data_IF_435632418607
#
_entry.id   IF_435632418607
#
_cell.length_a   1.000
_cell.length_b   1.000
_cell.length_c   1.000
_cell.angle_alpha   90.00
_cell.angle_beta   90.00
_cell.angle_gamma   90.00
#
_symmetry.space_group_name_H-M   'P 1'
#
loop_
_entity.id
_entity.type
_entity.pdbx_description
1 polymer ?
#
# COMPACT_ATOMS: atom_id res chain seq x y z
N UNK A 1 -11.13 13.67 31.74
CA UNK A 1 -10.53 13.23 30.59
C UNK A 1 -12.29 13.49 30.08
N UNK A 2 -12.40 14.20 28.57
CA UNK A 2 -13.94 14.36 28.49
C UNK A 2 -13.94 13.24 27.48
N UNK A 3 -15.29 12.92 27.39
CA UNK A 3 -15.72 12.01 26.30
C UNK A 3 -15.49 12.09 24.98
N UNK A 4 -14.83 11.74 24.25
CA UNK A 4 -14.60 11.95 22.85
C UNK A 4 -15.48 11.80 21.79
N UNK A 5 -16.25 12.79 22.26
CA UNK A 5 -17.64 12.17 21.13
C UNK A 5 -17.60 14.18 20.05
N UNK A 6 -16.37 13.39 18.77
CA UNK A 6 -17.00 14.45 17.78
C UNK A 6 -18.48 15.23 17.27
N UNK A 7 -18.60 16.02 17.39
CA UNK A 7 -19.92 17.26 17.00
C UNK A 7 -20.65 16.73 15.35
N UNK A 8 -21.91 16.57 15.05
CA UNK A 8 -21.90 16.85 13.98
C UNK A 8 -21.27 17.62 12.69
N UNK A 9 -21.16 18.81 12.88
CA UNK A 9 -20.16 20.46 12.33
C UNK A 9 -18.74 19.47 12.13
N UNK A 10 -17.98 18.72 13.33
CA UNK A 10 -16.82 18.58 13.41
C UNK A 10 -16.73 17.22 12.35
N UNK A 11 -17.64 16.28 12.13
CA UNK A 11 -17.46 15.55 11.37
C UNK A 11 -17.67 15.56 10.21
N UNK A 12 -18.62 17.06 9.74
CA UNK A 12 -18.73 17.48 8.47
C UNK A 12 -17.47 18.00 7.90
N UNK A 13 -16.58 18.86 8.70
CA UNK A 13 -15.65 19.62 8.62
C UNK A 13 -14.55 19.06 8.36
N UNK A 14 -13.86 17.12 8.47
CA UNK A 14 -13.11 16.34 8.01
C UNK A 14 -13.17 16.43 6.45
N UNK A 15 -12.20 16.79 6.37
CA UNK A 15 -11.74 15.95 4.97
C UNK A 15 -11.71 14.44 4.48
N UNK A 16 -12.10 14.07 4.03
CA UNK A 16 -12.38 12.96 3.42
C UNK A 16 -11.90 12.26 2.49
N UNK A 17 -10.79 11.44 2.03
CA UNK A 17 -10.06 11.46 0.66
C UNK A 17 -11.04 10.22 0.24
N UNK A 18 -11.21 10.25 -1.25
CA UNK A 18 -11.96 9.54 -1.94
C UNK A 18 -11.26 8.19 -2.28
N UNK A 19 -11.38 6.68 -1.63
CA UNK A 19 -10.74 5.64 -1.83
C UNK A 19 -11.68 4.74 -3.46
N UNK A 20 -11.11 4.85 -4.41
CA UNK A 20 -11.41 4.63 -5.86
C UNK A 20 -10.41 2.91 -6.11
N UNK A 21 -11.60 1.81 -6.58
CA UNK A 21 -10.54 0.56 -7.19
C UNK A 21 -11.23 0.43 -8.67
N UNK A 22 -10.17 0.82 -9.93
CA UNK A 22 -10.07 0.49 -11.06
C UNK A 22 -10.07 -0.31 -11.43
N UNK A 23 -11.20 -1.30 -12.54
CA UNK A 23 -10.76 -2.45 -13.10
C UNK A 23 -11.04 -2.85 -14.49
N UNK A 24 -10.42 -3.02 -14.92
CA UNK A 24 -10.41 -3.33 -16.55
C UNK A 24 -9.33 -4.17 -17.28
N UNK A 25 -9.45 -4.66 -18.71
CA UNK A 25 -8.45 -5.77 -19.10
C UNK A 25 -7.05 -4.50 -19.56
N UNK A 26 -6.22 -5.75 -19.69
CA UNK A 26 -5.02 -4.90 -20.15
C UNK A 26 -5.21 -4.11 -21.13
N UNK A 27 -4.62 -2.80 -21.47
CA UNK A 27 -4.69 -2.14 -22.49
C UNK A 27 -5.94 -1.19 -22.80
N UNK A 28 -6.22 -1.30 -21.74
CA UNK A 28 -7.83 -0.49 -21.92
C UNK A 28 -7.88 0.91 -20.72
N UNK A 29 -6.52 1.43 -21.10
CA UNK A 29 -6.04 2.75 -20.59
C UNK A 29 -5.83 2.90 -19.03
N UNK A 30 -6.30 2.46 -18.24
CA UNK A 30 -6.06 2.03 -16.41
C UNK A 30 -4.90 3.59 -16.11
N UNK A 31 -3.30 2.52 -16.79
CA UNK A 31 -2.86 3.67 -16.07
C UNK A 31 -2.48 4.69 -17.02
N UNK A 32 -3.12 5.30 -18.52
CA UNK A 32 -3.28 6.52 -18.77
C UNK A 32 -3.71 7.57 -18.02
N UNK A 33 -4.88 7.08 -16.76
CA UNK A 33 -5.53 7.95 -15.82
C UNK A 33 -4.84 8.89 -15.58
N UNK A 34 -3.37 8.33 -15.03
CA UNK A 34 -2.54 9.37 -14.63
C UNK A 34 -2.60 10.89 -15.17
N UNK A 35 -2.33 10.76 -16.36
CA UNK A 35 -2.42 12.05 -17.23
C UNK A 35 -3.69 12.55 -16.69
N UNK A 36 -4.28 12.16 -16.47
CA UNK A 36 -6.13 13.09 -16.10
C UNK A 36 -5.80 14.08 -15.25
N UNK A 37 -4.55 13.49 -13.92
CA UNK A 37 -4.48 13.83 -12.58
C UNK A 37 -3.68 15.22 -12.33
N UNK A 38 -3.43 15.79 -11.11
CA UNK A 38 -2.62 17.15 -11.23
C UNK A 38 -1.15 16.52 -10.65
N UNK A 39 0.02 16.50 -11.78
CA UNK A 39 1.44 15.76 -11.80
C UNK A 39 2.28 15.86 -10.70
N UNK A 40 1.45 17.25 -10.05
CA UNK A 40 2.64 18.16 -9.23
C UNK A 40 2.45 17.25 -7.69
N UNK A 41 0.95 16.68 -7.53
CA UNK A 41 0.14 16.69 -6.16
C UNK A 41 -0.06 15.49 -5.95
N UNK A 42 0.18 14.56 -7.49
CA UNK A 42 -0.11 12.98 -7.30
C UNK A 42 1.43 12.59 -7.32
N UNK A 43 1.61 11.02 -6.48
CA UNK A 43 2.67 10.18 -6.26
C UNK A 43 1.95 9.06 -6.82
N UNK A 44 2.38 7.94 -7.91
CA UNK A 44 2.49 7.30 -9.06
C UNK A 44 3.31 5.95 -8.39
N UNK A 45 2.57 5.33 -7.54
CA UNK A 45 2.96 3.83 -7.39
C UNK A 45 3.23 3.01 -8.40
N UNK A 46 4.24 2.47 -8.53
CA UNK A 46 4.51 1.91 -9.76
C UNK A 46 4.81 0.54 -9.67
N UNK A 47 4.32 -0.42 -9.97
CA UNK A 47 4.49 -1.93 -9.55
C UNK A 47 4.60 -2.64 -10.76
N UNK A 48 3.35 -2.12 -11.83
CA UNK A 48 3.71 -2.68 -13.45
C UNK A 48 5.33 -2.69 -14.06
N UNK A 49 5.53 -1.46 -13.40
CA UNK A 49 6.56 -0.86 -14.65
C UNK A 49 6.24 -0.29 -16.03
N UNK A 50 4.52 0.40 -15.93
CA UNK A 50 4.26 0.61 -17.00
C UNK A 50 4.43 1.77 -17.78
N UNK A 51 5.61 2.33 -17.86
CA UNK A 51 6.44 3.43 -18.42
C UNK A 51 6.12 4.14 -19.53
N UNK A 52 5.41 2.67 -20.43
CA UNK A 52 4.90 3.22 -21.72
C UNK A 52 3.63 4.18 -21.47
N UNK A 53 2.92 3.72 -20.68
CA UNK A 53 1.70 4.60 -20.99
C UNK A 53 1.52 5.87 -20.29
N UNK A 54 2.38 6.45 -19.51
CA UNK A 54 3.16 7.68 -19.11
C UNK A 54 3.99 8.34 -19.87
N UNK A 55 4.71 7.88 -20.92
CA UNK A 55 6.13 8.75 -21.33
C UNK A 55 5.87 10.14 -21.33
N UNK A 56 7.30 10.36 -21.12
CA UNK A 56 6.93 12.22 -21.20
C UNK A 56 5.97 12.69 -19.94
N UNK A 57 5.29 11.88 -19.16
CA UNK A 57 5.15 12.88 -18.05
C UNK A 57 6.06 12.66 -16.44
N UNK A 58 6.02 13.96 -16.14
CA UNK A 58 6.71 14.57 -15.07
C UNK A 58 6.15 14.20 -13.78
N UNK A 59 5.63 12.98 -13.27
CA UNK A 59 5.27 12.57 -11.90
C UNK A 59 6.37 11.94 -11.17
N UNK A 60 5.89 12.11 -9.88
CA UNK A 60 6.98 11.58 -8.77
C UNK A 60 6.45 9.85 -8.64
N UNK A 61 7.51 9.26 -8.44
CA UNK A 61 7.10 7.84 -8.64
C UNK A 61 7.99 6.72 -7.51
N UNK A 62 7.15 6.02 -7.11
CA UNK A 62 7.86 5.10 -6.37
C UNK A 62 7.85 3.32 -6.66
N UNK A 63 8.77 2.43 -6.79
CA UNK A 63 8.65 1.61 -7.52
C UNK A 63 8.87 0.52 -6.69
N UNK A 64 8.68 0.08 -5.51
CA UNK A 64 8.70 -1.33 -4.68
C UNK A 64 8.39 -2.57 -5.43
N UNK A 65 9.53 -3.26 -5.09
CA UNK A 65 9.92 -4.73 -5.82
C UNK A 65 9.01 -5.93 -5.12
N UNK A 66 9.19 -5.37 -3.40
CA UNK A 66 8.96 -6.47 -3.03
C UNK A 66 7.78 -6.62 -1.95
N UNK A 67 7.22 -7.44 -1.51
CA UNK A 67 6.05 -7.19 -0.64
C UNK A 67 6.37 -6.35 0.26
N UNK A 68 7.25 -6.65 1.06
CA UNK A 68 7.97 -5.67 2.03
C UNK A 68 8.35 -4.34 2.23
N UNK A 69 8.12 -3.81 1.08
CA UNK A 69 8.52 -2.44 0.44
C UNK A 69 7.57 -2.20 0.05
N UNK A 70 6.45 -2.99 -0.40
CA UNK A 70 5.01 -2.36 -0.49
C UNK A 70 4.66 -2.17 0.78
N UNK A 71 4.72 -2.92 2.16
CA UNK A 71 4.49 -2.65 3.85
C UNK A 71 4.95 -1.48 4.21
N UNK A 72 6.13 -1.43 3.92
CA UNK A 72 6.81 -0.28 4.03
C UNK A 72 6.81 1.40 3.81
N UNK A 73 6.17 1.32 2.70
CA UNK A 73 5.75 2.56 1.62
C UNK A 73 3.94 2.69 2.23
N UNK A 74 3.57 1.54 2.67
CA UNK A 74 1.77 1.50 2.87
C UNK A 74 1.86 2.32 4.34
N UNK A 75 2.82 1.88 5.35
CA UNK A 75 3.00 2.37 6.40
C UNK A 75 3.47 4.00 6.44
N UNK A 76 4.55 4.33 5.77
CA UNK A 76 5.17 5.87 5.74
C UNK A 76 3.79 6.84 4.94
N UNK A 77 3.09 5.87 3.94
CA UNK A 77 2.08 7.21 3.86
C UNK A 77 0.72 7.40 4.57
N UNK A 78 0.58 5.82 5.17
CA UNK A 78 -0.75 5.94 5.95
C UNK A 78 -0.96 5.94 7.51
N UNK A 79 0.15 6.40 7.97
CA UNK A 79 0.85 6.43 9.34
C UNK A 79 0.36 4.91 9.57
N UNK A 80 1.06 5.31 10.99
CA UNK A 80 0.85 3.88 11.92
C UNK A 80 -0.73 3.41 12.38
N UNK A 81 -0.87 2.22 12.42
CA UNK A 81 -1.75 1.89 13.15
C UNK A 81 -2.24 1.38 14.57
N UNK A 82 -2.59 2.58 15.82
CA UNK A 82 -2.49 2.86 17.06
C UNK A 82 -3.58 1.13 17.49
N UNK A 83 -4.24 0.40 16.66
CA UNK A 83 -4.69 -0.80 17.60
C UNK A 83 -3.81 -2.13 17.01
N UNK A 84 -2.15 -2.21 16.45
CA UNK A 84 -1.34 -3.14 16.50
C UNK A 84 -0.50 -3.01 17.66
N UNK A 85 -0.04 -4.44 17.88
CA UNK A 85 1.16 -4.33 19.18
C UNK A 85 2.50 -3.96 18.13
N UNK A 86 3.82 -3.25 18.99
CA UNK A 86 4.57 -2.76 18.22
C UNK A 86 5.68 -3.91 17.47
N UNK A 87 5.77 -5.24 17.53
CA UNK A 87 6.10 -5.66 16.80
C UNK A 87 5.14 -6.22 15.31
N UNK A 88 4.19 -6.02 15.12
CA UNK A 88 3.58 -6.33 13.87
C UNK A 88 4.01 -5.28 12.89
N UNK A 89 3.64 -5.84 11.62
CA UNK A 89 3.72 -4.67 10.31
C UNK A 89 2.73 -3.70 10.82
N UNK A 90 2.44 -2.23 10.15
CA UNK A 90 1.63 -1.23 10.47
C UNK A 90 1.86 -1.16 11.94
N UNK A 91 2.91 -1.21 12.40
CA UNK A 91 2.99 -0.33 13.94
C UNK A 91 3.47 0.73 14.19
N UNK A 92 3.80 1.39 15.56
CA UNK A 92 3.92 2.81 15.90
C UNK A 92 6.01 1.87 15.62
N UNK A 93 6.11 1.09 15.87
CA UNK A 93 7.48 0.44 15.67
C UNK A 93 8.15 0.52 14.41
N UNK A 94 6.67 -0.27 13.79
CA UNK A 94 7.56 -0.45 12.41
C UNK A 94 7.74 1.24 11.33
N UNK A 95 6.50 1.50 11.22
CA UNK A 95 6.79 3.59 11.36
C UNK A 95 7.28 3.93 11.25
N UNK A 96 8.22 4.33 13.22
CA UNK A 96 9.26 4.88 13.40
C UNK A 96 10.54 4.29 13.02
N UNK A 97 10.67 2.99 12.38
CA UNK A 97 11.66 2.16 11.63
C UNK A 97 11.32 2.76 10.25
N UNK A 98 10.52 2.86 9.50
CA UNK A 98 10.37 3.32 7.90
C UNK A 98 10.94 4.89 8.27
N UNK A 99 10.42 5.98 8.70
CA UNK A 99 10.79 7.31 9.05
C UNK A 99 12.12 7.01 9.26
N UNK A 100 12.75 7.00 10.16
CA UNK A 100 14.51 6.73 10.01
C UNK A 100 15.03 6.04 8.45
N UNK A 101 14.48 5.25 7.95
CA UNK A 101 14.73 4.23 6.62
C UNK A 101 14.58 5.74 5.54
N UNK A 102 13.57 6.26 5.62
CA UNK A 102 13.28 6.88 4.19
C UNK A 102 13.12 8.24 4.40
N UNK A 103 13.38 9.00 5.75
CA UNK A 103 13.19 10.64 6.05
C UNK A 103 12.13 10.96 6.59
N UNK A 104 11.67 12.32 6.87
CA UNK A 104 10.52 13.06 7.27
C UNK A 104 9.59 12.87 6.55
N UNK A 105 8.31 12.09 7.15
CA UNK A 105 7.09 11.50 6.30
C UNK A 105 6.71 13.39 5.54
N UNK A 106 6.83 14.61 6.12
CA UNK A 106 6.33 15.82 5.83
C UNK A 106 6.72 15.62 4.02
N UNK A 107 7.50 14.98 3.53
CA UNK A 107 7.67 15.06 2.07
C UNK A 107 6.52 14.18 1.51
N UNK A 108 5.92 13.79 1.71
CA UNK A 108 4.28 13.09 0.96
C UNK A 108 3.61 14.46 1.67
N UNK A 109 3.27 15.70 2.54
CA UNK A 109 2.17 16.30 2.28
C UNK A 109 1.90 16.87 1.02
N UNK A 110 2.81 16.85 0.40
CA UNK A 110 2.64 17.60 -1.16
C UNK A 110 1.71 16.97 -1.85
N UNK A 111 1.31 15.47 -1.84
CA UNK A 111 0.48 14.56 -2.45
C UNK A 111 -0.89 14.84 -1.80
N UNK A 112 -2.01 14.57 -2.68
CA UNK A 112 -3.00 14.93 -2.04
C UNK A 112 -3.28 13.34 -2.77
N UNK A 113 -3.38 13.01 -3.97
CA UNK A 113 -3.42 11.50 -4.64
C UNK A 113 -2.52 10.30 -4.72
N UNK A 114 -2.68 9.10 -4.27
CA UNK A 114 -1.68 8.00 -4.59
C UNK A 114 -2.27 7.34 -5.50
N UNK A 115 -1.62 7.18 -6.83
CA UNK A 115 -2.32 6.20 -7.88
C UNK A 115 -1.15 4.77 -7.62
N UNK A 116 -2.04 4.18 -7.39
CA UNK A 116 -1.53 2.69 -7.50
C UNK A 116 -1.65 1.51 -8.58
N UNK A 117 -0.37 1.22 -9.29
CA UNK A 117 -0.64 0.53 -10.31
C UNK A 117 0.02 -0.64 -10.53
N UNK A 118 0.54 -2.13 -10.14
CA UNK A 118 -1.24 -2.69 -9.92
C UNK A 118 -1.76 -3.20 -8.79
N UNK A 119 -2.82 -3.28 -8.07
CA UNK A 119 -3.29 -3.73 -7.10
C UNK A 119 -2.28 -5.58 -7.34
N UNK A 120 -2.82 -5.73 -8.54
CA UNK A 120 -2.37 -7.50 -8.99
C UNK A 120 -0.95 -7.46 -8.65
N UNK A 121 0.06 -6.51 -8.83
CA UNK A 121 1.05 -6.84 -8.73
C UNK A 121 1.58 -7.28 -7.40
N UNK A 122 1.37 -6.21 -6.47
CA UNK A 122 1.06 -5.93 -5.71
C UNK A 122 0.57 -7.01 -4.66
N UNK A 123 -0.69 -7.94 -5.17
CA UNK A 123 -1.09 -9.19 -4.86
C UNK A 123 -0.25 -10.43 -4.83
N UNK A 124 0.36 -10.40 -6.34
CA UNK A 124 1.61 -11.55 -6.64
C UNK A 124 2.23 -11.52 -5.44
N UNK A 125 3.46 -10.39 -5.13
CA UNK A 125 4.42 -10.44 -4.67
C UNK A 125 4.43 -10.85 -3.18
N UNK A 126 3.31 -10.18 -2.23
CA UNK A 126 2.68 -10.86 -0.89
C UNK A 126 2.38 -12.42 -1.22
N UNK A 127 1.51 -13.02 -2.46
CA UNK A 127 1.25 -14.44 -2.79
C UNK A 127 2.53 -14.81 -2.39
N UNK A 128 3.65 -14.55 -3.33
CA UNK A 128 5.14 -15.36 -3.69
C UNK A 128 5.69 -15.06 -2.04
N UNK A 129 5.59 -13.88 -1.29
CA UNK A 129 6.79 -13.74 -0.13
C UNK A 129 5.76 -14.94 1.00
N UNK A 130 4.52 -15.09 1.21
CA UNK A 130 3.71 -15.78 1.98
C UNK A 130 4.07 -17.06 1.66
N UNK A 131 4.38 -17.80 0.04
CA UNK A 131 4.56 -19.07 0.19
C UNK A 131 6.08 -19.25 0.27
N UNK A 132 6.91 -18.36 0.99
CA UNK A 132 7.95 -18.73 1.90
C UNK A 132 8.42 -18.53 3.66
N UNK A 133 6.68 -18.15 3.82
CA UNK A 133 6.55 -18.08 5.27
C UNK A 133 6.88 -20.05 6.01
N UNK A 134 6.92 -20.06 6.98
CA UNK A 134 6.56 -21.17 8.01
C UNK A 134 5.08 -21.76 7.41
N UNK A 135 3.98 -20.95 7.48
CA UNK A 135 2.99 -21.30 7.74
C UNK A 135 2.80 -21.94 5.97
N UNK A 136 3.54 -21.57 5.49
CA UNK A 136 3.35 -22.12 3.59
C UNK A 136 3.87 -23.75 3.92
N UNK A 137 4.42 -24.22 4.97
CA UNK A 137 4.87 -25.32 5.04
C UNK A 137 4.10 -26.73 5.50
N UNK A 138 4.34 -27.75 5.25
CA UNK A 138 3.29 -28.67 5.75
C UNK A 138 4.05 -28.93 7.16
N UNK A 139 3.94 -28.85 8.52
CA UNK A 139 4.88 -29.43 9.30
C UNK A 139 4.82 -31.42 9.19
N UNK A 140 4.12 -32.16 9.06
CA UNK A 140 3.69 -33.49 8.68
C UNK A 140 4.88 -33.82 7.16
N UNK A 141 4.83 -33.30 6.57
CA UNK A 141 5.50 -33.81 5.38
C UNK A 141 6.66 -32.64 4.94
N UNK A 142 6.96 -31.88 5.15
CA UNK A 142 8.03 -30.76 4.99
C UNK A 142 7.98 -30.07 3.36
N UNK A 143 6.37 -30.73 3.04
CA UNK A 143 6.08 -29.56 1.47
C UNK A 143 5.94 -28.94 1.64
N UNK A 144 5.72 -28.05 0.73
CA UNK A 144 4.72 -26.80 0.44
C UNK A 144 3.49 -26.99 0.33
N UNK A 145 2.69 -25.86 1.27
CA UNK A 145 1.33 -26.46 1.77
C UNK A 145 0.93 -25.04 1.41
N UNK A 146 0.01 -25.08 0.07
CA UNK A 146 -0.49 -24.29 -0.73
C UNK A 146 -1.62 -23.50 0.27
N UNK A 147 -2.42 -23.89 0.70
CA UNK A 147 -3.47 -23.84 0.75
C UNK A 147 -2.78 -22.78 2.72
N UNK A 148 -1.99 -22.92 3.39
CA UNK A 148 -1.37 -22.38 4.47
C UNK A 148 -1.17 -21.00 3.57
N UNK A 149 -0.68 -20.91 2.11
CA UNK A 149 0.09 -19.86 1.64
C UNK A 149 -0.78 -19.07 1.45
N UNK A 150 -2.21 -19.41 0.90
CA UNK A 150 -3.84 -18.81 0.71
C UNK A 150 -4.27 -18.40 2.37
N UNK A 151 -4.29 -19.19 2.84
CA UNK A 151 -4.69 -18.11 4.30
C UNK A 151 -4.08 -17.08 4.77
N UNK A 152 -2.65 -17.50 4.67
CA UNK A 152 -1.93 -16.34 5.39
C UNK A 152 -2.05 -15.04 4.21
N UNK A 153 -1.87 -15.32 2.78
CA UNK A 153 -2.09 -14.12 1.87
C UNK A 153 -3.53 -13.13 2.46
N UNK A 154 -4.85 -13.79 2.69
CA UNK A 154 -5.78 -13.42 2.52
C UNK A 154 -5.74 -12.57 3.99
N UNK A 155 -5.05 -12.72 4.21
CA UNK A 155 -4.48 -12.20 6.38
C UNK A 155 -4.08 -10.89 5.51
N UNK A 156 -2.56 -11.18 4.60
CA UNK A 156 -1.96 -9.89 4.87
C UNK A 156 -2.24 -8.78 3.99
N UNK A 157 -3.07 -9.32 3.21
CA UNK A 157 -4.14 -8.23 2.06
C UNK A 157 -4.96 -7.48 3.07
N UNK A 158 -5.38 -7.91 4.35
CA UNK A 158 -6.43 -7.32 5.28
C UNK A 158 -5.86 -6.19 5.88
N UNK A 159 -4.22 -6.46 6.45
CA UNK A 159 -3.47 -6.26 7.66
C UNK A 159 -3.75 -4.94 7.70
#
# INVERSE_FOLDING_TARGET
>A
MSLPIITADERLAEVRGVKAAIFGPPGIGKTTLLRTLNSTTSLFFDLEAGDLAIEGLAIDTIRPRTWRECRDFAVFIGGPNPALRKDQPYSEDHYQAICQKYGDPQVLEKYDTVFIDSITVAGRLCFQWCKGQPEAQSDKTGKPDVRGAYGLHGREMIA
#
